data_IF_535929776190
#
_entry.id   IF_535929776190
#
_cell.length_a   1.000
_cell.length_b   1.000
_cell.length_c   1.000
_cell.angle_alpha   90.00
_cell.angle_beta   90.00
_cell.angle_gamma   90.00
#
_symmetry.space_group_name_H-M   'P 1'
#
loop_
_entity.id
_entity.type
_entity.pdbx_description
1 polymer ?
#
# COMPACT_ATOMS: atom_id res chain seq x y z
N UNK A 1 41.56 -13.27 -14.42
CA UNK A 1 41.84 -13.05 -12.86
C UNK A 1 41.11 -11.25 -12.91
N UNK A 2 39.50 -11.68 -14.00
CA UNK A 2 38.94 -10.45 -14.56
C UNK A 2 36.85 -10.99 -13.53
N UNK A 3 37.48 -11.97 -14.05
CA UNK A 3 35.92 -12.84 -13.79
C UNK A 3 35.39 -12.60 -12.77
N UNK A 4 35.86 -13.03 -11.35
CA UNK A 4 35.84 -13.06 -9.68
C UNK A 4 35.73 -11.40 -9.22
N UNK A 5 35.98 -10.43 -9.62
CA UNK A 5 36.22 -9.41 -9.64
C UNK A 5 34.66 -8.74 -10.17
N UNK A 6 33.83 -8.98 -11.38
CA UNK A 6 32.61 -8.92 -11.69
C UNK A 6 31.58 -8.98 -11.10
N UNK A 7 31.93 -10.22 -10.40
CA UNK A 7 30.56 -11.41 -9.47
C UNK A 7 30.71 -10.96 -8.10
N UNK A 8 31.76 -10.29 -7.76
CA UNK A 8 31.53 -9.52 -6.78
C UNK A 8 30.98 -7.86 -6.56
N UNK A 9 30.85 -7.72 -7.80
CA UNK A 9 30.59 -6.43 -7.95
C UNK A 9 28.61 -6.39 -7.73
N UNK A 10 28.50 -7.54 -8.64
CA UNK A 10 27.00 -8.08 -8.95
C UNK A 10 26.38 -8.04 -7.33
N UNK A 11 27.17 -8.80 -6.58
CA UNK A 11 26.31 -9.82 -5.63
C UNK A 11 26.44 -8.58 -4.49
N UNK A 12 27.04 -7.30 -4.66
CA UNK A 12 26.96 -6.11 -3.42
C UNK A 12 25.50 -5.06 -4.09
N UNK A 13 25.51 -5.29 -4.83
CA UNK A 13 24.39 -4.74 -5.81
C UNK A 13 22.92 -4.91 -5.43
N UNK A 14 23.02 -6.68 -5.44
CA UNK A 14 21.60 -7.66 -4.87
C UNK A 14 21.44 -6.93 -3.35
N UNK A 15 22.43 -6.67 -2.30
CA UNK A 15 22.41 -6.79 -1.04
C UNK A 15 21.66 -5.57 -0.62
N UNK A 16 21.66 -4.36 -1.60
CA UNK A 16 21.22 -3.24 -1.03
C UNK A 16 19.67 -2.71 -1.47
N UNK A 17 19.14 -3.94 -2.10
CA UNK A 17 17.41 -3.89 -2.69
C UNK A 17 16.75 -4.75 -1.25
N UNK A 18 16.82 -3.84 -0.18
CA UNK A 18 16.11 -4.36 0.87
C UNK A 18 14.76 -3.26 1.39
N UNK A 19 13.93 -2.89 1.09
CA UNK A 19 12.50 -2.90 1.15
C UNK A 19 12.53 -1.66 2.41
N UNK A 20 12.55 -0.41 1.62
CA UNK A 20 12.65 1.01 2.32
C UNK A 20 10.91 1.51 2.88
N UNK A 21 10.47 1.22 2.22
CA UNK A 21 8.59 1.51 2.40
C UNK A 21 8.43 2.49 3.85
N UNK A 22 8.71 1.16 5.21
CA UNK A 22 8.51 1.76 6.35
C UNK A 22 9.44 2.42 6.98
N UNK A 23 10.57 2.03 6.40
CA UNK A 23 11.71 3.41 7.11
C UNK A 23 11.76 4.73 6.63
N UNK A 24 11.28 4.68 5.52
CA UNK A 24 11.22 6.51 4.80
C UNK A 24 9.87 6.72 5.37
N UNK A 25 8.84 6.57 6.01
CA UNK A 25 8.12 7.08 6.67
C UNK A 25 8.15 8.07 7.42
N UNK A 26 7.88 8.88 7.76
CA UNK A 26 8.24 9.76 8.76
C UNK A 26 7.61 9.70 10.42
N UNK A 27 8.32 9.56 10.98
CA UNK A 27 7.42 8.97 12.63
C UNK A 27 6.97 10.37 13.50
N UNK A 28 5.77 9.87 14.19
CA UNK A 28 5.22 10.70 14.61
C UNK A 28 5.10 10.57 16.09
N UNK A 29 5.03 11.74 16.79
CA UNK A 29 4.63 11.33 18.26
C UNK A 29 3.53 10.78 18.68
N UNK A 30 3.32 10.30 20.07
CA UNK A 30 1.71 9.42 20.46
C UNK A 30 0.76 10.63 20.51
N UNK A 31 0.72 11.23 20.89
CA UNK A 31 0.21 12.55 20.96
C UNK A 31 -0.32 13.58 19.41
N UNK A 32 0.28 12.93 18.59
CA UNK A 32 0.61 14.09 17.61
C UNK A 32 -0.46 13.35 16.86
N UNK A 33 -2.12 13.85 16.69
CA UNK A 33 -2.58 13.66 15.43
C UNK A 33 -2.42 14.39 14.30
N UNK A 34 -2.24 15.40 14.02
CA UNK A 34 -2.04 15.85 12.68
C UNK A 34 -1.08 15.48 11.76
N UNK A 35 0.11 15.10 12.87
CA UNK A 35 1.06 14.81 12.07
C UNK A 35 0.76 12.53 11.57
N UNK A 36 0.00 12.14 12.35
CA UNK A 36 -0.64 10.65 12.32
C UNK A 36 -1.17 10.72 10.96
N UNK A 37 -2.30 11.89 11.18
CA UNK A 37 -3.29 12.16 9.68
C UNK A 37 -2.74 12.56 8.51
N UNK A 38 -1.49 13.15 8.88
CA UNK A 38 -0.88 13.53 7.45
C UNK A 38 0.12 12.39 6.91
N UNK A 39 0.44 11.80 7.48
CA UNK A 39 0.95 10.29 7.62
C UNK A 39 0.34 8.95 6.68
N UNK A 40 -1.03 9.16 7.19
CA UNK A 40 -2.01 7.99 6.90
C UNK A 40 -2.59 8.65 5.42
N UNK A 41 -2.19 10.44 5.06
CA UNK A 41 -3.07 10.31 4.05
C UNK A 41 -1.92 10.42 2.94
N UNK A 42 -0.38 10.63 3.28
CA UNK A 42 0.38 10.48 2.22
C UNK A 42 0.32 8.90 1.60
N UNK A 43 0.19 7.51 2.68
CA UNK A 43 0.48 6.26 2.56
C UNK A 43 -0.52 5.86 2.01
N UNK A 44 -1.87 6.43 2.45
CA UNK A 44 -2.88 6.03 1.15
C UNK A 44 -2.47 6.54 -0.22
N UNK A 45 -1.97 8.05 -0.31
CA UNK A 45 -1.81 7.96 -1.65
C UNK A 45 -0.78 7.14 -2.43
N UNK A 46 0.32 6.87 -1.60
CA UNK A 46 1.48 5.73 -1.95
C UNK A 46 0.74 4.44 -3.05
N UNK A 47 0.41 3.83 -1.43
CA UNK A 47 -0.57 2.81 -1.75
C UNK A 47 -1.51 3.05 -2.90
N UNK A 48 -2.22 3.91 -3.23
CA UNK A 48 -2.96 4.35 -4.17
C UNK A 48 -2.63 4.10 -5.48
N UNK A 49 -1.19 4.21 -5.79
CA UNK A 49 -0.50 4.70 -6.79
C UNK A 49 0.18 3.63 -7.32
N UNK A 50 0.78 3.27 -6.58
CA UNK A 50 1.89 2.27 -6.90
C UNK A 50 1.62 0.64 -5.93
N UNK A 51 0.94 0.76 -4.89
CA UNK A 51 0.76 -0.77 -4.01
C UNK A 51 2.02 -0.29 -3.15
N UNK A 52 2.19 -2.18 -2.54
CA UNK A 52 3.44 -2.18 -2.10
C UNK A 52 3.97 -3.56 -1.85
N UNK A 53 4.08 -4.07 -3.47
CA UNK A 53 4.22 -5.47 -4.14
C UNK A 53 5.09 -6.16 -3.36
N UNK A 54 6.03 -6.18 -2.91
CA UNK A 54 7.10 -6.61 -1.58
C UNK A 54 6.27 -7.12 -0.67
N UNK A 55 5.12 -6.84 -0.21
CA UNK A 55 4.14 -6.89 1.15
C UNK A 55 3.01 -7.41 0.39
N UNK A 56 2.84 -7.84 -1.01
CA UNK A 56 1.93 -8.46 -1.51
C UNK A 56 0.74 -7.29 -1.13
N UNK A 57 0.62 -6.16 -0.43
CA UNK A 57 -0.35 -4.96 -1.14
C UNK A 57 -0.69 -5.03 -2.44
N UNK A 58 -1.88 -5.10 -3.19
CA UNK A 58 -1.71 -4.36 -4.73
C UNK A 58 -2.14 -2.92 -4.94
N UNK A 59 -2.20 -2.25 -5.84
CA UNK A 59 -2.39 -0.58 -5.99
C UNK A 59 -3.69 -0.65 -5.52
N UNK A 60 -4.12 0.56 -4.20
CA UNK A 60 -5.47 1.03 -4.08
C UNK A 60 -6.36 1.79 -5.16
N UNK A 61 -5.75 2.41 -6.29
CA UNK A 61 -7.18 2.70 -6.71
C UNK A 61 -5.86 2.32 -8.47
N UNK A 62 -6.40 2.00 -9.10
CA UNK A 62 -7.86 1.01 -8.85
C UNK A 62 -8.12 -0.38 -8.46
N UNK A 63 -8.30 -0.35 -7.64
CA UNK A 63 -8.76 -1.67 -7.06
C UNK A 63 -9.92 -2.86 -7.54
N UNK A 64 -9.15 -3.91 -7.77
CA UNK A 64 -10.32 -5.22 -8.33
C UNK A 64 -10.89 -6.03 -7.28
N UNK A 65 -12.00 -6.31 -7.31
CA UNK A 65 -12.60 -6.63 -6.12
C UNK A 65 -13.91 -7.67 -7.04
N UNK A 66 -14.12 -9.21 -6.54
CA UNK A 66 -14.57 -10.15 -7.02
C UNK A 66 -14.87 -11.10 -6.22
N UNK A 67 -16.48 -11.82 -6.64
CA UNK A 67 -17.08 -12.42 -5.37
C UNK A 67 -17.41 -11.99 -3.86
N UNK A 68 -17.82 -10.81 -4.11
CA UNK A 68 -17.91 -10.22 -2.63
C UNK A 68 -19.59 -10.47 -2.46
N UNK A 69 -19.86 -11.55 -1.19
CA UNK A 69 -21.55 -11.50 -1.07
C UNK A 69 -21.78 -10.82 0.23
N UNK A 70 -22.90 -9.89 0.14
CA UNK A 70 -23.28 -9.25 1.32
C UNK A 70 -24.74 -8.95 1.59
N UNK A 71 -25.61 -9.71 2.42
CA UNK A 71 -26.61 -9.39 3.01
C UNK A 71 -27.21 -8.46 3.68
N UNK A 72 -28.72 -8.03 2.66
CA UNK A 72 -29.68 -6.86 3.23
C UNK A 72 -30.86 -7.44 4.44
N UNK A 73 -30.73 -7.10 5.49
CA UNK A 73 -31.64 -6.97 6.84
C UNK A 73 -31.85 -8.74 6.63
N UNK A 74 -31.16 -9.84 6.20
CA UNK A 74 -31.49 -11.19 5.86
C UNK A 74 -32.39 -11.71 5.06
N UNK A 75 -32.82 -10.21 4.18
CA UNK A 75 -34.25 -10.93 3.30
C UNK A 75 -33.57 -11.02 2.17
N UNK A 76 -32.05 -10.13 1.92
CA UNK A 76 -31.78 -10.62 0.43
C UNK A 76 -30.09 -10.50 -0.02
N UNK A 77 -29.78 -11.72 -0.54
CA UNK A 77 -28.30 -11.94 -1.04
C UNK A 77 -27.95 -10.95 -2.03
N UNK A 78 -27.15 -10.28 -1.91
CA UNK A 78 -26.28 -9.96 -3.31
C UNK A 78 -24.84 -10.11 -3.12
N UNK A 79 -24.19 -10.52 -4.53
CA UNK A 79 -22.85 -10.89 -4.82
C UNK A 79 -22.55 -10.03 -5.93
N UNK A 80 -21.43 -9.25 -5.55
CA UNK A 80 -20.40 -8.52 -6.51
C UNK A 80 -19.90 -9.74 -7.01
N UNK A 81 -20.19 -9.92 -8.20
CA UNK A 81 -19.43 -10.72 -9.63
C UNK A 81 -17.92 -10.20 -9.69
N UNK A 82 -18.02 -9.21 -10.45
CA UNK A 82 -16.68 -8.40 -10.82
C UNK A 82 -16.82 -6.76 -10.73
N UNK A 83 -15.91 -5.84 -9.76
CA UNK A 83 -16.21 -4.65 -9.71
C UNK A 83 -14.95 -4.27 -9.68
N UNK A 84 -14.71 -2.83 -10.13
CA UNK A 84 -13.04 -1.91 -9.73
C UNK A 84 -13.98 -0.67 -8.95
N UNK A 85 -13.19 -0.60 -8.14
CA UNK A 85 -13.08 0.04 -7.10
C UNK A 85 -12.13 1.71 -7.52
N UNK A 86 -12.69 2.68 -7.97
CA UNK A 86 -11.43 3.89 -7.81
C UNK A 86 -12.07 5.02 -7.31
N UNK A 87 -11.00 5.91 -7.35
CA UNK A 87 -10.53 7.46 -6.45
C UNK A 87 -10.56 7.44 -5.03
N UNK A 88 -9.83 6.10 -4.51
CA UNK A 88 -9.61 5.88 -3.38
C UNK A 88 -8.23 7.19 -2.91
N UNK A 89 -7.31 7.31 -4.17
CA UNK A 89 -6.11 7.85 -4.03
C UNK A 89 -7.20 9.52 -3.41
N UNK A 90 -8.07 9.93 -4.14
CA UNK A 90 -8.72 11.63 -3.95
C UNK A 90 -9.28 11.47 -2.36
N UNK A 91 -9.35 10.53 -1.76
CA UNK A 91 -9.83 10.93 -0.40
C UNK A 91 -8.87 11.44 0.85
N UNK A 92 -9.84 12.42 0.92
CA UNK A 92 -9.07 13.15 2.50
C UNK A 92 -9.25 12.33 3.81
N UNK A 93 -8.37 12.24 4.41
CA UNK A 93 -8.45 11.88 5.46
C UNK A 93 -9.01 13.15 6.42
N UNK A 94 -10.31 12.82 7.48
CA UNK A 94 -10.46 13.89 8.15
C UNK A 94 -9.94 14.08 9.30
N UNK A 95 -9.73 12.79 10.24
CA UNK A 95 -9.37 12.47 11.52
C UNK A 95 -8.58 11.25 11.71
N UNK A 96 -8.01 10.89 12.87
CA UNK A 96 -6.77 10.22 13.17
C UNK A 96 -7.36 8.96 13.92
N UNK A 97 -8.21 10.05 15.10
CA UNK A 97 -9.31 9.27 16.40
C UNK A 97 -10.26 10.21 16.52
#
# INVERSE_FOLDING_TARGET
MFLNKSLFLVFMAFVLCESGFVEQLPKCKLNDDNCKKGLIQTVLKILAKTGLPEKGIPKLDPLSVSNESFKIADVIDLTLVDGVVKGIKDCTVNRFT
#
